data_IF_756315714225
#
_entry.id   IF_756315714225
#
_cell.length_a   1.000
_cell.length_b   1.000
_cell.length_c   1.000
_cell.angle_alpha   90.00
_cell.angle_beta   90.00
_cell.angle_gamma   90.00
#
_symmetry.space_group_name_H-M   'P 1'
#
loop_
_entity.id
_entity.type
_entity.pdbx_description
1 polymer ?
#
# COMPACT_ATOMS: atom_id res chain seq x y z
N UNK A 1 -3.38 14.26 -10.15
CA UNK A 1 -3.43 13.87 -8.69
C UNK A 1 -3.71 15.32 -8.24
N UNK A 2 -3.15 16.17 -7.87
CA UNK A 2 -3.63 17.58 -7.04
C UNK A 2 -4.75 17.93 -7.30
N UNK A 3 -5.08 17.80 -8.37
CA UNK A 3 -6.64 18.61 -8.71
C UNK A 3 -7.63 17.52 -8.27
N UNK A 4 -7.50 16.55 -7.91
CA UNK A 4 -8.18 15.46 -7.42
C UNK A 4 -7.87 15.33 -6.15
N UNK A 5 -7.00 15.20 -5.85
CA UNK A 5 -7.03 15.60 -4.01
C UNK A 5 -6.59 16.26 -3.45
N UNK A 6 -7.01 17.45 -3.85
CA UNK A 6 -7.22 18.68 -3.11
C UNK A 6 -5.97 19.44 -2.58
N UNK A 7 -4.50 18.69 -2.93
CA UNK A 7 -3.54 19.24 -2.23
C UNK A 7 -3.15 20.24 -3.00
N UNK A 8 -2.27 21.16 -2.06
CA UNK A 8 -2.07 22.68 -2.38
C UNK A 8 -0.91 22.16 -3.22
N UNK A 9 0.02 21.66 -2.94
CA UNK A 9 1.32 20.83 -3.66
C UNK A 9 1.47 19.81 -4.57
N UNK A 10 1.71 20.04 -5.47
CA UNK A 10 2.01 18.89 -6.38
C UNK A 10 2.93 17.54 -5.75
N UNK A 11 1.77 16.47 -5.79
CA UNK A 11 2.64 15.47 -5.09
C UNK A 11 3.41 14.87 -5.97
N UNK A 12 4.64 14.45 -5.28
CA UNK A 12 6.16 14.12 -6.67
C UNK A 12 5.47 12.54 -7.06
N UNK A 13 5.84 12.23 -8.03
CA UNK A 13 5.24 10.72 -8.74
C UNK A 13 6.70 10.41 -9.88
N UNK A 14 6.79 9.82 -9.33
CA UNK A 14 7.92 9.15 -10.03
C UNK A 14 7.93 7.40 -10.28
N UNK A 15 7.41 7.10 -11.16
CA UNK A 15 7.36 5.62 -12.35
C UNK A 15 8.41 4.88 -12.32
N UNK A 16 9.01 3.89 -11.52
CA UNK A 16 9.76 2.96 -12.20
C UNK A 16 8.94 1.84 -12.88
N UNK A 17 9.69 1.50 -14.10
CA UNK A 17 9.31 0.42 -14.63
C UNK A 17 10.42 -0.23 -14.54
N UNK A 18 10.54 -2.07 -14.68
CA UNK A 18 11.15 -3.29 -14.27
C UNK A 18 11.02 -4.28 -14.98
N UNK A 19 11.68 -5.15 -15.17
CA UNK A 19 11.54 -6.37 -16.77
C UNK A 19 11.08 -7.54 -15.58
N UNK A 20 9.64 -7.38 -15.55
CA UNK A 20 9.32 -8.61 -14.88
C UNK A 20 8.00 -8.25 -15.89
N UNK A 21 7.53 -9.69 -15.55
CA UNK A 21 5.91 -9.85 -16.39
C UNK A 21 4.74 -8.97 -15.58
N UNK A 22 4.87 -9.09 -14.61
CA UNK A 22 3.64 -8.46 -13.37
C UNK A 22 4.31 -8.10 -11.99
N UNK A 23 3.63 -7.43 -11.51
CA UNK A 23 4.08 -6.99 -10.45
C UNK A 23 4.25 -5.55 -9.53
N UNK A 24 3.96 -4.96 -9.03
CA UNK A 24 3.99 -3.44 -8.13
C UNK A 24 4.24 -3.20 -6.93
N UNK A 25 5.29 -2.88 -6.43
CA UNK A 25 5.06 -1.62 -5.18
C UNK A 25 4.81 -0.50 -5.48
N UNK A 26 3.90 0.18 -4.84
CA UNK A 26 3.83 1.62 -4.57
C UNK A 26 3.91 1.65 -3.25
N UNK A 27 5.59 3.13 -2.93
CA UNK A 27 5.36 3.74 -1.70
C UNK A 27 5.23 5.06 -2.14
N UNK A 28 4.56 5.45 -0.38
CA UNK A 28 4.08 6.39 -0.85
C UNK A 28 4.92 6.81 0.91
N UNK A 29 6.09 8.11 0.97
CA UNK A 29 6.46 8.70 1.82
C UNK A 29 5.63 9.86 2.52
N UNK A 30 5.84 10.04 3.47
CA UNK A 30 4.38 10.52 4.85
C UNK A 30 5.72 11.11 5.98
N UNK A 31 5.85 12.44 6.19
CA UNK A 31 6.30 13.29 6.76
C UNK A 31 4.99 13.60 7.74
N UNK A 32 5.38 12.89 9.04
CA UNK A 32 4.07 13.06 10.06
C UNK A 32 4.13 14.52 10.76
N UNK A 33 5.02 15.55 10.31
CA UNK A 33 4.85 16.97 10.86
C UNK A 33 4.10 17.76 9.64
N UNK A 34 4.16 17.16 8.69
CA UNK A 34 2.94 17.17 7.50
C UNK A 34 1.26 16.68 7.58
N UNK A 35 1.23 16.01 8.87
CA UNK A 35 0.14 15.67 9.37
C UNK A 35 -1.07 16.64 10.17
N UNK A 36 -2.08 16.94 9.44
CA UNK A 36 -3.12 18.17 10.08
C UNK A 36 -3.28 16.91 11.82
N UNK A 37 -3.15 16.19 12.02
CA UNK A 37 -3.07 15.11 13.21
C UNK A 37 -1.84 15.02 14.20
N UNK A 38 -1.31 15.56 14.99
CA UNK A 38 0.27 14.62 15.41
C UNK A 38 -0.10 13.12 15.56
N UNK A 39 0.83 12.43 15.16
CA UNK A 39 0.39 10.69 15.25
C UNK A 39 2.14 10.24 14.90
N UNK A 40 2.11 8.88 15.44
CA UNK A 40 3.47 8.33 15.52
C UNK A 40 3.20 7.96 14.27
N UNK A 41 4.07 6.80 14.01
CA UNK A 41 4.21 5.29 13.14
C UNK A 41 3.60 4.35 13.80
N UNK A 42 3.16 4.05 15.02
CA UNK A 42 2.36 3.01 15.55
C UNK A 42 0.67 3.34 15.62
N UNK A 43 0.32 4.94 15.48
CA UNK A 43 -0.88 5.48 15.33
C UNK A 43 -1.45 5.22 14.34
N UNK A 44 -0.39 5.70 12.53
CA UNK A 44 -1.17 5.18 11.73
C UNK A 44 -1.09 3.47 11.27
N UNK A 45 -0.05 2.52 11.80
CA UNK A 45 -0.25 0.91 11.46
C UNK A 45 -1.51 0.60 12.19
N UNK A 46 -1.96 1.25 13.34
CA UNK A 46 -3.08 1.00 13.88
C UNK A 46 -4.45 1.17 13.25
N UNK A 47 -4.13 2.77 12.97
CA UNK A 47 -4.92 3.50 11.70
C UNK A 47 -5.81 2.59 10.49
N UNK A 48 -4.69 1.39 10.20
CA UNK A 48 -4.43 0.79 8.78
C UNK A 48 -4.83 -0.44 9.07
N UNK A 49 -4.54 -1.07 10.02
CA UNK A 49 -4.77 -2.43 10.63
C UNK A 49 -6.27 -2.29 10.78
N UNK A 50 -6.90 -1.28 11.40
CA UNK A 50 -8.42 -1.66 11.84
C UNK A 50 -9.11 -1.06 10.93
N UNK A 51 -8.79 -0.28 9.78
CA UNK A 51 -9.08 -0.15 8.72
C UNK A 51 -9.61 -1.14 7.87
N UNK A 52 -8.86 -1.99 7.68
CA UNK A 52 -8.68 -3.15 6.81
C UNK A 52 -8.94 -4.58 7.73
N UNK A 53 -9.32 -4.44 8.61
CA UNK A 53 -9.53 -5.55 9.49
C UNK A 53 -11.06 -6.56 9.31
N UNK A 54 -10.67 -7.66 8.83
CA UNK A 54 -11.57 -8.95 8.55
C UNK A 54 -11.77 -8.90 6.70
N UNK A 55 -10.64 -7.99 6.07
CA UNK A 55 -10.69 -8.18 4.88
C UNK A 55 -10.07 -9.26 4.33
N UNK A 56 -10.73 -9.70 3.01
CA UNK A 56 -9.58 -11.00 2.62
C UNK A 56 -8.69 -10.72 1.49
N UNK A 57 -8.66 -9.55 1.16
CA UNK A 57 -8.21 -9.08 -0.84
C UNK A 57 -7.13 -8.38 0.03
N UNK A 58 -6.96 -7.77 0.85
CA UNK A 58 -6.05 -6.66 1.56
C UNK A 58 -5.73 -6.61 3.04
N UNK A 59 -4.50 -7.27 3.27
CA UNK A 59 -3.64 -7.40 4.74
C UNK A 59 -2.87 -6.46 4.67
N UNK A 60 -3.05 -6.26 6.37
CA UNK A 60 -1.73 -5.22 6.62
C UNK A 60 -0.90 -6.17 7.80
N UNK A 61 0.29 -5.94 6.66
CA UNK A 61 1.71 -6.89 7.17
C UNK A 61 2.02 -6.47 8.87
N UNK A 62 3.01 -7.29 9.17
CA UNK A 62 3.71 -6.63 10.62
C UNK A 62 4.18 -5.90 10.97
N UNK A 63 4.11 -4.91 11.83
CA UNK A 63 4.96 -3.56 11.41
C UNK A 63 6.39 -3.77 11.39
N UNK A 64 6.60 -2.67 10.34
CA UNK A 64 7.99 -2.87 10.09
C UNK A 64 8.74 -4.66 8.72
N UNK A 65 7.32 -4.91 8.65
CA UNK A 65 7.48 -6.28 7.96
C UNK A 65 8.25 -7.26 8.63
N UNK A 66 8.80 -7.32 9.51
CA UNK A 66 10.02 -8.09 9.74
C UNK A 66 9.86 -9.39 9.76
N UNK A 67 8.31 -10.14 9.67
CA UNK A 67 7.64 -11.61 9.81
C UNK A 67 7.52 -11.84 7.91
N UNK A 68 7.09 -10.72 7.20
CA UNK A 68 7.47 -10.80 6.05
C UNK A 68 8.87 -10.70 4.94
N UNK A 69 9.21 -9.61 5.13
CA UNK A 69 10.38 -9.91 4.85
C UNK A 69 11.99 -9.60 5.46
N UNK A 70 12.09 -10.97 5.79
CA UNK A 70 13.17 -11.25 6.58
C UNK A 70 14.65 -11.00 6.36
N UNK A 71 14.86 -10.76 5.20
CA UNK A 71 15.79 -9.81 4.25
C UNK A 71 15.89 -8.35 4.10
N UNK A 72 14.60 -7.79 4.56
CA UNK A 72 14.78 -6.38 4.50
C UNK A 72 14.54 -5.94 3.02
N UNK A 73 14.02 -7.13 2.40
CA UNK A 73 13.54 -6.78 0.66
C UNK A 73 12.25 -6.98 0.20
N UNK A 74 11.77 -5.93 -0.24
CA UNK A 74 10.55 -5.69 -0.65
C UNK A 74 10.20 -6.48 -1.97
N UNK A 75 10.60 -7.40 -2.48
CA UNK A 75 10.20 -7.65 -3.59
C UNK A 75 8.92 -7.32 -4.59
N UNK A 76 8.89 -6.74 -5.95
CA UNK A 76 7.33 -5.93 -6.37
C UNK A 76 6.89 -7.45 -6.65
N UNK A 77 7.41 -8.61 -7.37
CA UNK A 77 6.53 -9.60 -8.17
C UNK A 77 6.02 -10.48 -7.08
N UNK A 78 6.49 -10.97 -5.94
CA UNK A 78 5.91 -11.78 -5.03
C UNK A 78 4.48 -11.85 -4.77
N UNK A 79 3.82 -11.16 -5.30
CA UNK A 79 2.30 -11.16 -5.43
C UNK A 79 1.56 -11.59 -7.27
N UNK A 80 2.55 -11.92 -7.97
CA UNK A 80 2.26 -11.69 -9.20
C UNK A 80 1.17 -13.14 -9.37
N UNK A 81 0.44 -12.98 -10.03
CA UNK A 81 -0.95 -14.14 -10.13
C UNK A 81 -2.03 -13.57 -9.12
N UNK A 82 -1.72 -12.99 -8.05
CA UNK A 82 -2.63 -13.01 -7.03
C UNK A 82 -3.81 -12.26 -6.92
N UNK A 83 -4.78 -12.13 -6.26
CA UNK A 83 -5.72 -10.76 -6.62
C UNK A 83 -5.68 -10.08 -5.09
N UNK A 84 -4.40 -10.20 -4.27
CA UNK A 84 -4.29 -9.62 -3.30
C UNK A 84 -3.53 -8.69 -2.97
N UNK A 85 -3.47 -7.50 -2.02
CA UNK A 85 -2.68 -6.40 -1.57
C UNK A 85 -2.13 -6.92 -0.25
N UNK A 86 -0.94 -6.12 0.07
CA UNK A 86 0.06 -6.74 0.68
C UNK A 86 0.25 -4.50 1.71
N UNK A 87 0.00 -4.17 2.73
CA UNK A 87 0.28 -3.17 3.16
C UNK A 87 1.55 -3.24 4.36
N UNK A 88 2.64 -2.28 3.98
CA UNK A 88 3.74 -2.24 4.95
C UNK A 88 3.76 -0.82 5.52
N UNK A 89 4.35 -0.71 6.43
CA UNK A 89 4.54 0.41 7.49
C UNK A 89 5.71 0.40 8.00
N UNK A 90 6.06 1.11 7.08
CA UNK A 90 7.82 1.47 7.35
C UNK A 90 8.52 2.47 8.48
N UNK A 91 9.50 3.11 8.74
CA UNK A 91 10.21 4.16 9.08
C UNK A 91 10.17 4.73 10.71
N UNK A 92 9.85 5.40 11.56
CA UNK A 92 9.71 6.38 12.53
C UNK A 92 8.50 7.37 12.99
N UNK A 93 8.73 7.55 14.13
CA UNK A 93 7.48 8.75 14.31
C UNK A 93 7.98 10.00 13.51
N UNK A 94 8.87 10.34 12.42
CA UNK A 94 8.77 11.67 11.94
C UNK A 94 8.81 11.28 10.49
N UNK A 95 9.17 10.40 10.02
CA UNK A 95 9.03 9.78 8.81
C UNK A 95 8.43 8.41 8.45
N UNK A 96 7.71 8.38 7.94
CA UNK A 96 6.67 7.20 7.32
C UNK A 96 6.82 6.61 5.78
N UNK A 97 7.17 5.84 5.83
CA UNK A 97 6.88 5.15 4.65
C UNK A 97 5.65 4.15 4.24
N UNK A 98 5.11 4.18 3.95
CA UNK A 98 4.23 3.13 3.46
C UNK A 98 3.94 2.23 1.89
N UNK A 99 4.00 1.62 1.99
CA UNK A 99 4.54 0.54 0.76
C UNK A 99 3.16 -0.30 0.44
N UNK A 100 2.30 -0.47 -0.98
CA UNK A 100 1.58 -1.72 -1.04
C UNK A 100 2.14 -2.25 -2.06
N UNK A 101 1.91 -3.69 -1.94
CA UNK A 101 2.70 -4.87 -2.74
C UNK A 101 1.28 -5.26 -3.34
N UNK A 102 1.16 -5.33 -5.12
CA UNK A 102 0.07 -6.03 -5.71
C UNK A 102 0.43 -6.44 -6.70
N UNK A 103 -0.45 -7.56 -7.46
CA UNK A 103 -0.17 -7.86 -8.88
C UNK A 103 -0.79 -6.55 -9.76
N UNK A 104 0.16 -5.59 -10.69
CA UNK A 104 -0.79 -4.55 -11.52
C UNK A 104 -1.74 -5.28 -12.13
N UNK A 105 -1.77 -6.01 -12.69
CA UNK A 105 -2.49 -6.62 -13.85
C UNK A 105 -3.76 -7.72 -13.26
N UNK A 106 -3.52 -8.34 -11.82
CA UNK A 106 -4.84 -8.81 -10.88
C UNK A 106 -5.18 -7.61 -10.15
N UNK A 107 -4.98 -7.86 -8.99
CA UNK A 107 -5.50 -6.87 -8.21
C UNK A 107 -5.25 -5.41 -8.49
N UNK A 108 -4.44 -4.75 -9.42
CA UNK A 108 -4.00 -3.60 -9.71
C UNK A 108 -5.69 -3.26 -10.86
N UNK A 109 -5.99 -4.32 -11.68
CA UNK A 109 -6.56 -4.03 -12.74
C UNK A 109 -8.05 -5.28 -12.52
N UNK A 110 -7.55 -6.35 -13.44
CA UNK A 110 -8.51 -7.47 -13.55
C UNK A 110 -9.31 -7.80 -12.25
N UNK A 111 -8.90 -7.96 -11.20
CA UNK A 111 -8.97 -8.72 -10.00
C UNK A 111 -10.13 -7.45 -9.55
N UNK A 112 -9.51 -6.23 -9.75
CA UNK A 112 -10.12 -5.40 -8.92
C UNK A 112 -11.48 -5.07 -9.45
N UNK A 113 -11.74 -4.98 -10.68
CA UNK A 113 -13.09 -4.67 -11.48
C UNK A 113 -13.71 -6.01 -11.26
N UNK A 114 -13.36 -7.45 -10.65
CA UNK A 114 -14.47 -8.74 -10.62
C UNK A 114 -14.92 -8.24 -9.39
N UNK A 115 -13.60 -7.83 -8.20
CA UNK A 115 -14.17 -7.81 -7.30
C UNK A 115 -15.36 -6.81 -6.70
N UNK A 116 -15.29 -5.49 -7.76
CA UNK A 116 -15.92 -4.67 -7.51
C UNK A 116 -17.51 -5.21 -8.00
N UNK A 117 -17.24 -6.18 -9.27
CA UNK A 117 -18.46 -6.69 -9.39
C UNK A 117 -19.54 -7.49 -8.65
N UNK A 118 -18.61 -8.49 -7.92
CA UNK A 118 -19.21 -9.59 -6.85
C UNK A 118 -19.72 -8.52 -5.49
N UNK A 119 -19.37 -7.67 -5.17
CA UNK A 119 -19.40 -6.36 -4.31
C UNK A 119 -21.09 -5.81 -4.66
N UNK A 120 -21.36 -5.64 -5.86
CA UNK A 120 -22.57 -5.24 -6.33
C UNK A 120 -24.05 -5.93 -6.74
N UNK A 121 -23.02 -7.07 -6.77
CA UNK A 121 -24.51 -8.15 -7.51
C UNK A 121 -23.98 -9.20 -5.92
N UNK A 122 -25.57 -9.55 -5.42
CA UNK A 122 -25.61 -10.29 -4.26
C UNK A 122 -25.66 -11.49 -5.06
#
# INVERSE_FOLDING_TARGET
MQKISGLTVKPMFNPIVCDYYSGMVVSVPVQTRLLEKKCGISDIYEALAKHYEGQKMVSVMSMGGTAEIPDGFLASNTLSNHDRMQIFVFGNDDQVLLCSRLDNLGKGASGAAVQCLCGVCP
#
